data_IF_308309532299
#
_entry.id   IF_308309532299
#
_cell.length_a   1.000
_cell.length_b   1.000
_cell.length_c   1.000
_cell.angle_alpha   90.00
_cell.angle_beta   90.00
_cell.angle_gamma   90.00
#
_symmetry.space_group_name_H-M   'P 1'
#
loop_
_entity.id
_entity.type
_entity.pdbx_description
1 polymer ?
#
# COMPACT_ATOMS: atom_id res chain seq x y z
N UNK A 1 -8.88 -49.74 53.05
CA UNK A 1 -8.37 -50.16 51.72
C UNK A 1 -9.98 -49.95 51.16
N UNK A 2 -10.04 -48.66 49.97
CA UNK A 2 -9.82 -48.27 48.53
C UNK A 2 -10.27 -49.47 47.90
N UNK A 3 -11.47 -49.34 46.81
CA UNK A 3 -11.68 -48.28 46.08
C UNK A 3 -12.60 -48.45 45.55
N UNK A 4 -13.84 -47.41 45.39
CA UNK A 4 -14.84 -46.98 44.31
C UNK A 4 -14.03 -47.04 43.02
N UNK A 5 -14.78 -47.91 41.92
CA UNK A 5 -14.44 -47.50 40.59
C UNK A 5 -16.34 -47.27 39.83
N UNK A 6 -16.51 -46.06 39.73
CA UNK A 6 -17.83 -45.71 38.82
C UNK A 6 -16.78 -45.06 37.71
N UNK A 7 -17.45 -45.93 36.37
CA UNK A 7 -17.09 -45.79 35.17
C UNK A 7 -17.37 -44.42 34.52
N UNK A 8 -16.71 -43.58 34.48
CA UNK A 8 -17.17 -42.44 33.68
C UNK A 8 -17.80 -42.15 32.16
N UNK A 9 -18.62 -42.54 31.05
CA UNK A 9 -18.68 -42.03 30.00
C UNK A 9 -17.37 -41.11 29.60
N UNK A 10 -16.86 -41.41 29.03
CA UNK A 10 -16.28 -40.09 28.09
C UNK A 10 -16.91 -39.45 27.60
N UNK A 11 -16.54 -37.91 27.52
CA UNK A 11 -17.16 -36.79 26.65
C UNK A 11 -16.15 -36.95 25.36
N UNK A 12 -16.75 -37.36 24.39
CA UNK A 12 -16.29 -37.38 23.46
C UNK A 12 -16.18 -35.85 22.46
N UNK A 13 -14.10 -35.90 22.40
CA UNK A 13 -13.65 -34.60 22.66
C UNK A 13 -14.36 -33.24 21.10
N UNK A 14 -14.45 -32.58 21.64
CA UNK A 14 -14.98 -31.01 20.82
C UNK A 14 -14.30 -30.89 19.96
N UNK A 15 -14.96 -31.12 19.01
CA UNK A 15 -14.84 -30.23 17.73
C UNK A 15 -14.20 -28.64 18.12
N UNK A 16 -13.18 -28.29 17.44
CA UNK A 16 -13.12 -26.98 17.47
C UNK A 16 -13.78 -25.86 16.88
N UNK A 17 -15.23 -25.63 17.74
CA UNK A 17 -15.52 -24.57 17.22
C UNK A 17 -14.93 -23.73 16.90
N UNK A 18 -14.80 -23.35 15.34
CA UNK A 18 -14.08 -22.23 15.28
C UNK A 18 -14.81 -21.12 14.52
N UNK A 19 -14.87 -20.23 16.03
CA UNK A 19 -16.28 -19.43 16.13
C UNK A 19 -15.78 -18.33 14.86
N UNK A 20 -17.11 -18.33 14.41
CA UNK A 20 -17.25 -16.82 12.78
C UNK A 20 -17.21 -15.87 12.83
N UNK A 21 -16.28 -15.77 13.89
CA UNK A 21 -16.40 -14.19 14.76
C UNK A 21 -14.54 -13.67 13.91
N UNK A 22 -13.68 -15.04 14.05
CA UNK A 22 -12.53 -14.74 13.95
C UNK A 22 -11.42 -14.92 12.33
N UNK A 23 -13.27 -15.32 11.50
CA UNK A 23 -12.74 -15.77 9.94
C UNK A 23 -13.15 -13.75 9.03
N UNK A 24 -13.48 -13.13 9.85
CA UNK A 24 -14.15 -11.73 9.58
C UNK A 24 -13.06 -10.63 10.24
N UNK A 25 -12.85 -10.86 11.15
CA UNK A 25 -11.65 -10.07 11.74
C UNK A 25 -9.93 -10.48 11.00
N UNK A 26 -10.07 -11.36 10.04
CA UNK A 26 -8.54 -11.90 9.04
C UNK A 26 -8.51 -10.60 8.24
N UNK A 27 -9.56 -10.31 7.26
CA UNK A 27 -9.48 -9.53 5.86
C UNK A 27 -8.95 -8.52 5.99
N UNK A 28 -9.32 -7.47 6.75
CA UNK A 28 -9.00 -6.10 7.05
C UNK A 28 -7.48 -6.00 7.61
N UNK A 29 -7.17 -6.70 8.58
CA UNK A 29 -5.78 -6.82 9.23
C UNK A 29 -5.03 -7.49 8.31
N UNK A 30 -5.04 -8.82 7.68
CA UNK A 30 -4.54 -9.39 6.43
C UNK A 30 -4.16 -8.26 5.49
N UNK A 31 -5.09 -7.52 4.97
CA UNK A 31 -4.90 -6.19 4.22
C UNK A 31 -3.83 -5.27 4.03
N UNK A 32 -3.95 -4.91 5.54
CA UNK A 32 -2.72 -3.90 6.18
C UNK A 32 -1.71 -4.84 6.18
N UNK A 33 -1.26 -5.89 6.48
CA UNK A 33 -0.04 -6.52 7.08
C UNK A 33 0.29 -6.64 5.62
N UNK A 34 -0.05 -7.36 4.88
CA UNK A 34 0.37 -7.68 2.73
C UNK A 34 0.70 -6.19 3.01
N UNK A 35 0.07 -4.82 2.88
CA UNK A 35 0.42 -3.64 2.15
C UNK A 35 1.98 -3.87 2.82
N UNK A 36 1.91 -3.78 4.28
CA UNK A 36 2.56 -3.38 4.81
C UNK A 36 4.46 -3.83 4.17
N UNK A 37 4.58 -5.50 4.37
CA UNK A 37 5.09 -5.97 3.77
C UNK A 37 5.84 -5.60 2.59
N UNK A 38 4.80 -5.52 1.49
CA UNK A 38 4.90 -4.97 0.06
C UNK A 38 5.59 -3.73 0.21
N UNK A 39 5.46 -2.60 0.72
CA UNK A 39 5.40 -1.10 1.16
C UNK A 39 7.37 -1.01 1.57
N UNK A 40 7.42 -2.12 2.50
CA UNK A 40 8.67 -2.57 2.99
C UNK A 40 9.79 -3.11 2.50
N UNK A 41 9.15 -3.66 1.14
CA UNK A 41 10.23 -4.15 0.30
C UNK A 41 9.95 -3.99 -1.01
N UNK A 42 9.38 -2.91 -1.35
CA UNK A 42 9.32 -1.91 -2.28
C UNK A 42 10.89 -1.26 -3.19
N UNK A 43 10.81 -1.67 -4.76
CA UNK A 43 11.85 -1.31 -5.20
C UNK A 43 11.25 -0.55 -6.48
N UNK A 44 11.95 1.10 -5.87
CA UNK A 44 11.95 1.54 -6.97
C UNK A 44 13.02 2.11 -7.98
N UNK A 45 13.90 1.25 -9.11
CA UNK A 45 14.14 1.35 -9.74
C UNK A 45 14.00 1.33 -10.67
N UNK A 46 12.64 1.06 -11.26
CA UNK A 46 12.23 0.71 -12.73
C UNK A 46 11.76 2.10 -12.55
N UNK A 47 10.67 2.69 -12.04
CA UNK A 47 10.14 4.20 -11.85
C UNK A 47 11.31 5.07 -11.66
N UNK A 48 12.70 5.02 -11.19
CA UNK A 48 13.72 5.92 -11.62
C UNK A 48 14.28 6.02 -12.88
N UNK A 49 14.41 4.58 -13.23
CA UNK A 49 14.91 4.55 -14.63
C UNK A 49 13.99 5.17 -15.47
N UNK A 50 12.55 5.18 -15.48
CA UNK A 50 11.82 5.97 -16.84
C UNK A 50 11.91 7.28 -16.01
N UNK A 51 12.17 7.93 -14.93
CA UNK A 51 12.25 9.67 -14.47
C UNK A 51 13.78 9.38 -14.77
N UNK A 52 14.49 9.17 -15.69
CA UNK A 52 16.00 9.17 -16.10
C UNK A 52 16.92 9.66 -14.84
N UNK A 53 16.29 8.94 -13.40
CA UNK A 53 17.22 9.53 -12.34
C UNK A 53 18.22 8.42 -12.18
N UNK A 54 19.76 9.12 -12.55
CA UNK A 54 21.24 8.22 -12.21
C UNK A 54 21.17 7.59 -10.87
N UNK A 55 22.13 6.62 -11.02
CA UNK A 55 23.12 6.02 -9.25
C UNK A 55 23.57 7.20 -8.60
N UNK A 56 23.55 7.99 -9.41
CA UNK A 56 25.04 8.98 -8.64
C UNK A 56 24.29 10.45 -8.47
N UNK A 57 22.71 10.40 -8.94
CA UNK A 57 22.04 11.73 -8.46
C UNK A 57 21.17 11.93 -7.06
N UNK A 58 22.22 11.55 -6.09
CA UNK A 58 21.86 11.16 -4.45
C UNK A 58 20.65 12.09 -4.51
N UNK A 59 20.97 13.47 -4.39
CA UNK A 59 19.39 14.29 -3.63
C UNK A 59 18.37 14.20 -4.62
N UNK A 60 18.44 14.53 -5.75
CA UNK A 60 17.51 13.99 -6.61
C UNK A 60 16.41 12.32 -6.44
N UNK A 61 17.27 11.75 -6.30
CA UNK A 61 17.04 9.89 -5.73
C UNK A 61 15.87 9.96 -4.88
N UNK A 62 16.74 11.06 -3.64
CA UNK A 62 16.52 10.87 -2.15
C UNK A 62 14.78 11.32 -2.77
N UNK A 63 14.66 12.27 -3.31
CA UNK A 63 13.43 13.19 -3.24
C UNK A 63 12.34 12.49 -4.12
N UNK A 64 13.01 11.29 -5.25
CA UNK A 64 11.99 11.14 -6.24
C UNK A 64 11.39 9.49 -5.41
N UNK A 65 12.66 8.64 -4.47
CA UNK A 65 12.12 7.83 -3.55
C UNK A 65 11.14 8.35 -2.49
N UNK A 66 10.94 9.72 -1.81
CA UNK A 66 10.03 10.42 -1.20
C UNK A 66 8.83 10.60 -1.92
N UNK A 67 8.57 11.02 -3.18
CA UNK A 67 7.70 11.13 -3.83
C UNK A 67 6.84 9.79 -4.45
N UNK A 68 7.54 8.28 -4.67
CA UNK A 68 7.35 7.67 -5.07
C UNK A 68 6.53 6.27 -4.09
N UNK A 69 7.34 6.72 -3.02
CA UNK A 69 6.64 6.18 -1.36
C UNK A 69 5.64 6.66 -1.27
N UNK A 70 4.97 8.45 -1.35
CA UNK A 70 4.04 8.89 -0.93
C UNK A 70 3.06 8.34 -1.70
N UNK A 71 3.10 8.15 -3.16
CA UNK A 71 2.28 7.52 -4.03
C UNK A 71 1.78 6.51 -3.66
N UNK A 72 2.79 5.34 -3.26
CA UNK A 72 2.00 3.71 -3.36
C UNK A 72 1.40 3.85 -1.86
N UNK A 73 1.49 4.62 -0.99
CA UNK A 73 0.41 4.39 0.36
C UNK A 73 -0.72 5.27 -0.69
N UNK A 74 -0.73 5.83 -1.47
CA UNK A 74 -2.44 6.81 -2.11
C UNK A 74 -2.65 5.59 -2.92
N UNK A 75 -2.02 4.71 -3.49
CA UNK A 75 -2.78 4.12 -4.51
C UNK A 75 -3.27 2.98 -3.61
N UNK A 76 -2.46 2.78 -2.59
CA UNK A 76 -3.29 1.30 -1.52
C UNK A 76 -4.30 2.29 -0.83
N UNK A 77 -4.73 3.35 -1.02
CA UNK A 77 -5.62 3.95 -0.50
C UNK A 77 -6.77 3.82 -1.30
N UNK A 78 -6.63 3.89 -2.71
CA UNK A 78 -7.28 3.73 -4.07
C UNK A 78 -8.14 2.55 -3.83
N UNK A 79 -6.76 1.49 -3.62
CA UNK A 79 -6.92 -0.08 -3.55
C UNK A 79 -8.70 -0.60 -2.66
N UNK A 80 -7.78 0.37 -1.71
CA UNK A 80 -9.21 -0.01 -0.04
C UNK A 80 -10.09 0.62 -0.75
N UNK A 81 -10.65 1.53 -1.20
CA UNK A 81 -11.31 2.23 -1.68
C UNK A 81 -12.47 1.38 -2.52
N UNK A 82 -11.74 0.79 -3.13
CA UNK A 82 -12.36 -0.30 -4.26
C UNK A 82 -12.65 -1.60 -3.37
N UNK A 83 -12.09 -2.05 -2.58
CA UNK A 83 -12.60 -2.99 -2.06
C UNK A 83 -13.14 -3.11 -0.92
N UNK A 84 -13.08 -2.27 0.12
CA UNK A 84 -13.79 -2.20 1.35
C UNK A 84 -13.97 -0.84 1.45
N UNK A 85 -15.18 -0.38 0.42
CA UNK A 85 -15.59 0.97 0.20
C UNK A 85 -16.29 1.55 1.86
N UNK A 86 -16.86 0.99 2.50
CA UNK A 86 -17.00 0.94 4.31
C UNK A 86 -16.22 1.36 5.15
N UNK A 87 -14.96 0.50 4.87
CA UNK A 87 -14.01 0.39 6.09
C UNK A 87 -12.59 1.20 5.54
N UNK A 88 -12.08 1.57 4.32
CA UNK A 88 -11.56 2.17 3.69
C UNK A 88 -10.33 3.32 4.40
N UNK A 89 -11.43 3.82 4.96
CA UNK A 89 -10.93 5.27 6.05
C UNK A 89 -10.17 4.84 7.16
N UNK A 90 -10.79 4.20 7.85
CA UNK A 90 -10.55 2.87 9.27
C UNK A 90 -9.05 2.21 8.59
N UNK A 91 -9.02 1.71 8.14
CA UNK A 91 -8.01 1.07 7.72
C UNK A 91 -6.81 1.66 6.90
N UNK A 92 -7.04 2.29 6.17
CA UNK A 92 -6.15 3.53 5.80
C UNK A 92 -5.43 4.21 7.08
N UNK A 93 -6.35 5.06 7.93
CA UNK A 93 -6.19 6.07 9.44
C UNK A 93 -5.39 4.61 10.42
N UNK A 94 -5.63 3.54 10.36
CA UNK A 94 -4.57 2.51 11.30
C UNK A 94 -3.36 2.34 10.63
N UNK A 95 -3.26 1.91 9.26
CA UNK A 95 -1.86 2.05 8.63
C UNK A 95 -1.07 3.24 8.69
N UNK A 96 -1.63 4.33 8.53
CA UNK A 96 -0.76 5.98 8.96
C UNK A 96 -0.28 5.92 10.33
N UNK A 97 -0.97 5.22 11.32
CA UNK A 97 -0.49 5.53 12.52
C UNK A 97 0.23 4.20 13.00
N UNK A 98 -0.36 3.11 12.32
CA UNK A 98 1.29 2.06 12.77
C UNK A 98 2.23 2.30 12.10
N UNK A 99 2.37 2.56 10.87
CA UNK A 99 3.53 3.50 10.41
C UNK A 99 4.30 4.78 10.66
N UNK A 100 3.87 5.19 11.33
CA UNK A 100 3.84 6.61 12.11
C UNK A 100 4.79 6.38 13.64
N UNK A 101 4.00 5.42 14.28
CA UNK A 101 4.69 4.32 15.32
C UNK A 101 5.51 4.24 15.29
N UNK A 102 5.89 3.43 14.13
CA UNK A 102 7.19 2.57 13.26
C UNK A 102 8.09 2.64 13.09
N UNK A 103 7.95 4.56 13.00
CA UNK A 103 8.70 5.25 11.99
C UNK A 103 9.01 6.99 12.50
N UNK A 104 9.76 6.98 13.60
CA UNK A 104 9.85 8.41 14.36
C UNK A 104 10.80 9.24 13.17
N UNK A 105 11.69 9.01 12.26
CA UNK A 105 11.88 9.67 11.02
C UNK A 105 11.56 11.03 10.55
N UNK A 106 12.20 12.28 10.54
CA UNK A 106 11.45 13.05 9.89
C UNK A 106 11.14 12.79 7.90
N UNK A 107 12.24 11.44 7.31
CA UNK A 107 11.21 11.08 6.17
C UNK A 107 10.37 10.72 5.98
N UNK A 108 9.88 9.80 6.89
CA UNK A 108 9.07 9.12 7.22
C UNK A 108 7.57 9.83 7.10
N UNK A 109 7.52 10.67 8.25
CA UNK A 109 6.72 12.09 8.60
C UNK A 109 6.44 12.38 7.21
N UNK A 110 7.25 12.92 6.20
CA UNK A 110 6.88 13.32 4.78
C UNK A 110 6.40 12.52 4.04
N UNK A 111 6.92 11.24 3.87
CA UNK A 111 6.11 10.22 3.46
C UNK A 111 4.44 10.41 3.24
N UNK A 112 4.22 10.52 4.25
CA UNK A 112 2.54 10.37 4.79
C UNK A 112 2.22 11.61 4.25
N UNK A 113 2.97 12.99 4.18
CA UNK A 113 2.53 14.24 3.69
C UNK A 113 2.33 14.05 2.07
N UNK A 114 3.36 13.46 1.31
CA UNK A 114 3.30 13.46 0.06
C UNK A 114 1.94 12.02 -0.21
N UNK A 115 1.27 11.43 0.37
CA UNK A 115 0.53 10.55 0.68
C UNK A 115 -1.00 11.18 0.45
N UNK A 116 -1.36 12.00 1.28
CA UNK A 116 -2.23 12.90 1.04
C UNK A 116 -2.11 13.52 -0.07
N UNK A 117 -1.44 14.37 -0.86
CA UNK A 117 -1.39 15.33 -1.81
C UNK A 117 -1.35 14.38 -3.03
N UNK A 118 -0.53 13.31 -3.39
CA UNK A 118 -1.14 12.32 -4.56
C UNK A 118 -3.33 11.70 -4.13
N UNK A 119 -3.22 11.43 -3.04
CA UNK A 119 -4.74 11.15 -2.57
C UNK A 119 -5.51 11.97 -3.24
N UNK A 120 -5.37 13.48 -3.12
CA UNK A 120 -5.92 14.63 -3.94
C UNK A 120 -5.79 14.57 -5.22
N UNK A 121 -4.71 13.99 -5.93
CA UNK A 121 -4.63 13.91 -7.02
C UNK A 121 -5.80 12.73 -8.14
N UNK A 122 -5.38 11.86 -7.29
CA UNK A 122 -6.31 10.20 -7.10
C UNK A 122 -7.78 10.07 -6.96
N UNK A 123 -8.39 10.41 -6.41
CA UNK A 123 -9.39 10.77 -5.84
C UNK A 123 -10.36 11.21 -6.78
N UNK A 124 -10.26 12.07 -7.62
CA UNK A 124 -11.21 12.42 -8.33
C UNK A 124 -11.27 11.52 -9.63
N UNK A 125 -10.80 10.82 -9.77
CA UNK A 125 -10.31 9.92 -11.16
C UNK A 125 -10.37 8.50 -10.75
N UNK A 126 -10.05 8.06 -9.59
CA UNK A 126 -9.94 6.86 -9.07
C UNK A 126 -9.19 6.11 -10.27
N UNK A 127 -9.52 4.96 -10.12
CA UNK A 127 -8.62 3.80 -10.64
C UNK A 127 -8.12 4.29 -12.46
N UNK A 128 -9.37 4.94 -13.20
CA UNK A 128 -9.72 5.20 -14.83
C UNK A 128 -8.31 6.04 -15.21
N UNK A 129 -7.51 6.68 -14.57
CA UNK A 129 -6.39 7.58 -15.03
C UNK A 129 -5.37 8.13 -13.93
N UNK A 130 -4.28 7.79 -14.14
CA UNK A 130 -3.44 7.89 -13.47
C UNK A 130 -2.26 8.98 -14.31
N UNK A 131 -2.68 9.70 -15.41
CA UNK A 131 -2.64 11.22 -16.17
C UNK A 131 -1.58 12.15 -15.66
N UNK A 132 -2.67 12.50 -14.37
CA UNK A 132 -2.42 13.91 -13.47
C UNK A 132 -0.80 13.44 -12.85
N UNK A 133 -1.36 11.73 -12.05
CA UNK A 133 0.12 11.97 -10.90
C UNK A 133 1.39 11.70 -11.70
N UNK A 134 1.57 10.98 -13.44
CA UNK A 134 2.31 10.65 -13.95
C UNK A 134 2.91 11.89 -14.37
N UNK A 135 2.18 13.02 -15.01
CA UNK A 135 2.16 14.02 -15.06
C UNK A 135 3.11 15.06 -14.13
N UNK A 136 2.44 14.88 -12.86
CA UNK A 136 3.23 15.42 -11.54
C UNK A 136 4.60 15.26 -11.29
N UNK A 137 4.51 13.66 -11.16
CA UNK A 137 5.97 12.93 -11.40
C UNK A 137 6.87 13.55 -12.28
N UNK A 138 6.54 13.84 -13.53
CA UNK A 138 7.79 14.19 -14.59
C UNK A 138 8.17 15.82 -14.57
N UNK A 139 7.00 16.35 -14.19
CA UNK A 139 7.03 17.97 -13.76
C UNK A 139 8.32 18.73 -12.93
N UNK A 140 9.02 17.49 -12.20
CA UNK A 140 10.47 17.42 -11.33
C UNK A 140 11.62 17.21 -12.26
N UNK A 141 11.49 17.45 -13.72
CA UNK A 141 12.51 17.26 -14.48
C UNK A 141 12.34 18.01 -15.83
N UNK A 142 13.34 18.97 -16.20
CA UNK A 142 13.23 19.66 -17.23
C UNK A 142 13.84 18.76 -18.52
N UNK A 143 12.80 18.60 -19.78
CA UNK A 143 12.80 17.57 -21.06
C UNK A 143 12.12 18.19 -21.91
N UNK A 144 12.41 17.76 -22.64
CA UNK A 144 11.89 17.92 -24.36
C UNK A 144 10.68 17.52 -24.85
N UNK A 145 9.09 17.99 -24.84
CA UNK A 145 7.72 17.77 -25.43
C UNK A 145 7.64 16.41 -25.51
N UNK A 146 8.77 15.99 -26.52
CA UNK A 146 8.77 14.70 -26.97
C UNK A 146 8.91 13.67 -26.23
N UNK A 147 10.09 13.91 -25.06
CA UNK A 147 10.59 13.00 -24.65
C UNK A 147 9.37 12.78 -23.21
N UNK A 148 9.10 14.03 -23.34
CA UNK A 148 8.23 14.02 -21.93
C UNK A 148 6.74 13.39 -21.69
N UNK A 149 6.31 12.88 -23.02
CA UNK A 149 4.70 12.57 -23.37
C UNK A 149 5.16 10.84 -23.34
N UNK A 150 6.66 10.08 -24.07
CA UNK A 150 7.03 9.04 -23.73
C UNK A 150 7.42 8.70 -22.19
N UNK A 151 7.93 9.38 -21.41
CA UNK A 151 8.17 9.21 -20.22
C UNK A 151 6.95 8.80 -19.62
N UNK A 152 6.07 10.25 -19.71
CA UNK A 152 4.79 10.09 -19.35
C UNK A 152 3.46 8.86 -19.00
N UNK A 153 3.97 8.74 -20.66
CA UNK A 153 3.18 7.23 -20.92
C UNK A 153 3.61 6.25 -20.03
N UNK A 154 4.91 5.72 -20.62
CA UNK A 154 5.23 4.85 -19.47
C UNK A 154 5.07 4.82 -18.14
N UNK A 155 4.95 5.71 -17.08
CA UNK A 155 4.54 5.95 -15.52
C UNK A 155 3.20 6.03 -15.87
N UNK A 156 2.56 6.32 -16.62
CA UNK A 156 1.07 5.71 -16.19
C UNK A 156 0.64 4.39 -16.14
N UNK A 157 1.15 3.71 -17.14
CA UNK A 157 1.03 2.54 -17.62
C UNK A 157 1.72 1.62 -16.07
N UNK A 158 3.05 2.16 -15.98
CA UNK A 158 3.39 1.88 -14.73
C UNK A 158 2.89 1.39 -13.75
N UNK A 159 2.62 2.41 -12.65
CA UNK A 159 1.17 3.82 -11.92
C UNK A 159 0.53 2.57 -12.06
N UNK A 160 -0.30 1.97 -13.25
CA UNK A 160 -1.57 1.15 -13.39
C UNK A 160 -1.31 -0.10 -12.92
N UNK A 161 0.29 -0.84 -13.46
CA UNK A 161 0.58 -1.93 -12.88
C UNK A 161 0.92 -2.22 -11.82
N UNK A 162 1.41 -1.04 -10.87
CA UNK A 162 1.91 -0.95 -9.18
C UNK A 162 0.25 -0.99 -8.59
N UNK A 163 -0.54 -0.46 -9.24
CA UNK A 163 -2.21 -0.07 -8.29
C UNK A 163 -2.92 -1.50 -8.49
N UNK A 164 -2.40 -2.33 -9.77
CA UNK A 164 -3.26 -3.89 -9.79
C UNK A 164 -2.37 -4.67 -9.14
N UNK A 165 -0.98 -4.69 -8.68
CA UNK A 165 -0.46 -5.16 -7.80
C UNK A 165 -0.56 -5.11 -6.30
N UNK A 166 -0.35 -4.05 -6.16
CA UNK A 166 -1.49 -3.97 -4.47
C UNK A 166 -2.72 -3.84 -4.40
N UNK A 167 -3.82 -4.12 -5.66
CA UNK A 167 -4.77 -4.48 -5.64
C UNK A 167 -5.05 -6.27 -5.02
N UNK A 168 -4.52 -6.74 -6.42
CA UNK A 168 -4.20 -8.32 -6.26
C UNK A 168 -3.79 -8.75 -5.23
N UNK A 169 -2.88 -7.89 -3.66
CA UNK A 169 -2.48 -8.17 -2.52
C UNK A 169 -3.27 -8.14 -1.39
N UNK A 170 -4.48 -7.19 -1.48
CA UNK A 170 -5.48 -7.19 -0.52
C UNK A 170 -5.66 -8.21 0.25
N UNK A 171 -5.92 -9.31 -0.30
CA UNK A 171 -6.86 -11.04 -0.11
C UNK A 171 -6.05 -12.18 -0.57
#
# INVERSE_FOLDING_TARGET
MRHMDGTPVAPEGASPETTPGDALAGTPRQALDNFAALFEDADFTVELDYLGVGRMQFLRRRQMLLELRGLYVALWRLALARSFPQDAGQMFDTFLQEYKAGHKDRTSAQVLVRAREYWGMLEPMGDGDFSEVARHLTSFFARTDQGDKSVNLKLVLHIRKVYQLIFDRLI
#
